data_IF_029439258356
#
_entry.id   IF_029439258356
#
_cell.length_a   1.000
_cell.length_b   1.000
_cell.length_c   1.000
_cell.angle_alpha   90.00
_cell.angle_beta   90.00
_cell.angle_gamma   90.00
#
_symmetry.space_group_name_H-M   'P 1'
#
loop_
_entity.id
_entity.type
_entity.pdbx_description
1 polymer ?
#
# COMPACT_ATOMS: atom_id res chain seq x y z
N UNK A 1 9.46 9.06 -18.21
CA UNK A 1 7.87 8.29 -18.45
C UNK A 1 8.49 6.83 -17.65
N UNK A 2 7.73 6.16 -16.45
CA UNK A 2 7.85 4.90 -16.12
C UNK A 2 8.20 3.80 -17.50
N UNK A 3 8.61 2.91 -17.81
CA UNK A 3 8.29 1.63 -18.44
C UNK A 3 7.91 1.02 -17.72
N UNK A 4 6.71 1.04 -18.64
CA UNK A 4 5.43 0.13 -17.59
C UNK A 4 5.83 -1.44 -18.07
N UNK A 5 6.33 -2.20 -18.77
CA UNK A 5 6.93 -3.85 -18.97
C UNK A 5 7.80 -3.86 -17.93
N UNK A 6 8.77 -3.11 -17.36
CA UNK A 6 9.44 -3.39 -16.41
C UNK A 6 9.04 -3.44 -14.91
N UNK A 7 8.31 -2.55 -14.52
CA UNK A 7 6.92 -2.12 -13.49
C UNK A 7 6.20 -3.83 -13.38
N UNK A 8 5.46 -3.71 -14.70
CA UNK A 8 5.08 -5.50 -15.01
C UNK A 8 5.66 -6.58 -14.15
N UNK A 9 7.04 -6.80 -14.86
CA UNK A 9 7.94 -7.75 -14.68
C UNK A 9 8.40 -7.42 -12.99
N UNK A 10 8.91 -6.53 -12.14
CA UNK A 10 8.84 -6.63 -11.38
C UNK A 10 7.67 -6.83 -10.33
N UNK A 11 6.68 -6.34 -10.56
CA UNK A 11 5.46 -6.51 -9.80
C UNK A 11 5.37 -8.03 -9.92
N UNK A 12 5.60 -9.13 -10.34
CA UNK A 12 5.49 -10.34 -10.83
C UNK A 12 6.56 -11.26 -10.12
N UNK A 13 7.46 -10.66 -10.19
CA UNK A 13 8.71 -11.56 -9.28
C UNK A 13 8.73 -10.95 -7.56
N UNK A 14 7.49 -9.69 -7.12
CA UNK A 14 7.82 -9.43 -5.78
C UNK A 14 6.65 -9.82 -5.11
N UNK A 15 7.49 -10.65 -3.39
CA UNK A 15 6.65 -11.44 -2.89
C UNK A 15 6.14 -10.73 -1.87
N UNK A 16 5.14 -9.33 -2.16
CA UNK A 16 4.13 -8.42 -1.41
C UNK A 16 3.72 -9.48 -0.22
N UNK A 17 3.58 -8.52 0.78
CA UNK A 17 3.51 -8.74 2.45
C UNK A 17 4.15 -9.62 2.89
N UNK A 18 5.09 -10.19 2.46
CA UNK A 18 6.43 -11.05 2.58
C UNK A 18 6.64 -10.83 4.26
N UNK A 19 6.99 -9.71 4.67
CA UNK A 19 7.85 -8.92 6.08
C UNK A 19 7.22 -8.22 6.79
N UNK A 20 5.48 -8.51 6.39
CA UNK A 20 4.72 -7.94 7.41
C UNK A 20 4.68 -8.38 8.71
N UNK A 21 5.33 -7.14 9.96
CA UNK A 21 5.36 -7.65 11.45
C UNK A 21 7.23 -7.27 11.70
N UNK A 22 7.85 -7.44 10.65
CA UNK A 22 9.35 -7.43 11.10
C UNK A 22 10.25 -6.01 10.86
N UNK A 23 10.57 -5.61 12.52
CA UNK A 23 11.27 -4.45 12.23
C UNK A 23 12.55 -4.19 11.43
N UNK A 24 12.72 -4.75 10.31
CA UNK A 24 13.86 -4.45 9.18
C UNK A 24 14.10 -3.85 8.43
N UNK A 25 12.91 -2.60 8.67
CA UNK A 25 13.19 -1.42 8.09
C UNK A 25 13.54 0.01 9.18
N UNK A 26 14.43 0.54 9.34
CA UNK A 26 15.20 1.45 9.56
C UNK A 26 15.56 3.14 9.61
N UNK A 27 14.12 3.40 9.25
CA UNK A 27 13.69 4.67 9.32
C UNK A 27 13.20 5.17 10.06
N UNK A 28 13.88 6.16 10.91
CA UNK A 28 13.05 7.30 11.85
C UNK A 28 11.61 7.70 11.16
N UNK A 29 10.96 7.22 9.95
CA UNK A 29 10.08 7.99 9.08
C UNK A 29 8.96 6.81 9.50
N UNK A 30 9.34 5.65 9.78
CA UNK A 30 8.28 3.89 9.68
C UNK A 30 7.70 3.79 10.73
N UNK A 31 6.74 3.87 11.43
CA UNK A 31 6.11 3.20 12.13
C UNK A 31 6.07 1.83 12.39
N UNK A 32 6.59 0.74 12.69
CA UNK A 32 6.27 -0.66 12.28
C UNK A 32 4.87 -1.18 13.22
N UNK A 33 4.15 -1.84 12.79
CA UNK A 33 3.02 -2.61 13.53
C UNK A 33 3.11 -4.22 13.32
N UNK A 34 3.36 -5.22 14.92
CA UNK A 34 3.60 -6.33 14.61
C UNK A 34 2.33 -6.79 13.38
N UNK A 35 1.52 -6.72 13.67
CA UNK A 35 0.37 -7.55 12.72
C UNK A 35 -0.60 -6.89 12.66
N UNK A 36 -1.73 -7.43 11.98
CA UNK A 36 -3.61 -6.70 11.67
C UNK A 36 -4.18 -6.78 13.18
N UNK A 37 -3.92 -7.77 13.83
CA UNK A 37 -4.67 -7.50 15.26
C UNK A 37 -4.49 -6.16 16.29
N UNK A 38 -2.99 -5.99 16.04
CA UNK A 38 -2.41 -5.13 17.13
C UNK A 38 -2.70 -3.73 15.91
N UNK A 39 -2.74 -3.43 14.59
CA UNK A 39 -3.15 -2.81 13.33
C UNK A 39 -4.32 -2.08 13.63
N UNK A 40 -6.17 -3.23 13.60
CA UNK A 40 -6.81 -3.07 13.28
C UNK A 40 -8.36 -3.72 14.64
N UNK A 41 -8.10 -4.49 15.52
CA UNK A 41 -8.98 -5.39 16.44
C UNK A 41 -8.46 -4.69 18.10
N UNK A 42 -7.25 -5.15 18.11
CA UNK A 42 -6.91 -4.07 19.42
C UNK A 42 -5.82 -2.64 19.22
N UNK A 43 -5.68 -1.88 18.46
CA UNK A 43 -5.31 -0.80 18.45
C UNK A 43 -4.82 -0.51 19.86
N UNK A 44 -3.53 0.47 19.96
CA UNK A 44 -3.31 1.00 21.46
C UNK A 44 -2.52 2.11 20.63
N UNK A 45 -2.40 3.57 21.63
CA UNK A 45 -1.52 4.67 21.49
C UNK A 45 -0.17 4.40 21.11
N UNK A 46 0.21 3.17 22.40
CA UNK A 46 1.98 2.80 22.64
C UNK A 46 2.42 2.06 20.94
N UNK A 47 1.60 1.33 20.35
CA UNK A 47 1.83 0.66 19.23
C UNK A 47 2.23 1.83 18.19
N UNK A 48 1.31 2.62 17.98
CA UNK A 48 1.41 3.80 17.13
C UNK A 48 1.93 4.93 17.67
N UNK A 49 3.25 5.04 18.45
CA UNK A 49 3.78 6.13 18.93
C UNK A 49 3.18 7.12 19.49
N UNK A 50 1.91 7.27 19.64
CA UNK A 50 0.74 7.94 20.68
C UNK A 50 -0.13 8.68 18.77
N UNK A 51 0.15 8.74 17.86
CA UNK A 51 -0.59 9.04 16.68
C UNK A 51 -1.75 8.62 16.17
N UNK A 52 -1.92 7.09 16.89
CA UNK A 52 -3.32 6.37 16.34
C UNK A 52 -4.25 7.29 15.92
N UNK A 53 -4.70 8.17 17.06
CA UNK A 53 -6.28 8.98 16.92
C UNK A 53 -5.62 9.60 15.76
N UNK A 54 -4.71 10.73 15.48
CA UNK A 54 -4.60 11.46 14.35
C UNK A 54 -3.71 10.62 13.10
N UNK A 55 -3.97 9.18 12.83
CA UNK A 55 -3.73 8.28 11.42
C UNK A 55 -4.86 8.21 10.54
N UNK A 56 -4.13 9.09 9.38
CA UNK A 56 -4.83 9.16 7.90
C UNK A 56 -4.85 7.58 7.36
N UNK A 57 -5.92 6.69 7.35
CA UNK A 57 -5.38 5.63 6.88
C UNK A 57 -5.58 5.64 5.01
N UNK A 58 -4.61 4.97 4.42
CA UNK A 58 -4.58 4.29 3.12
C UNK A 58 -5.74 4.08 2.49
N UNK A 59 -6.40 4.51 1.15
CA UNK A 59 -7.15 3.98 0.93
C UNK A 59 -7.11 2.23 0.45
N UNK A 60 -8.40 1.87 0.32
CA UNK A 60 -8.66 0.33 0.04
C UNK A 60 -10.14 0.48 -0.70
N UNK A 61 -10.20 1.68 -1.43
CA UNK A 61 -11.57 1.40 -1.99
C UNK A 61 -11.50 2.26 -3.25
N UNK A 62 -12.20 2.19 -4.66
CA UNK A 62 -11.72 3.30 -5.74
C UNK A 62 -12.66 4.36 -5.35
N UNK A 63 -13.85 4.62 -4.66
CA UNK A 63 -14.68 5.52 -4.32
C UNK A 63 -13.99 6.72 -3.29
N UNK A 64 -12.51 6.45 -2.76
CA UNK A 64 -11.99 6.69 -1.39
C UNK A 64 -11.31 8.06 -2.12
N UNK A 65 -10.86 8.98 -1.77
CA UNK A 65 -10.10 10.29 -2.19
C UNK A 65 -8.66 9.97 -2.16
N UNK A 66 -8.34 10.68 -2.93
CA UNK A 66 -6.42 10.41 -2.91
C UNK A 66 -5.94 11.88 -2.05
N UNK A 67 -5.25 10.68 -1.06
CA UNK A 67 -5.34 12.04 -0.03
C UNK A 67 -3.62 12.92 -0.33
N UNK A 68 -3.08 12.31 -1.62
CA UNK A 68 -1.64 13.27 -2.04
C UNK A 68 -1.78 14.51 -3.06
N UNK A 69 -3.00 13.61 -3.78
CA UNK A 69 -3.29 14.26 -5.28
C UNK A 69 -4.73 14.85 -5.72
N UNK A 70 -5.64 14.75 -4.48
CA UNK A 70 -6.85 14.91 -4.75
C UNK A 70 -7.39 14.26 -5.85
N UNK A 71 -8.31 14.66 -6.92
CA UNK A 71 -9.19 14.58 -8.03
C UNK A 71 -8.28 14.42 -9.19
N UNK A 72 -8.11 13.47 -9.78
CA UNK A 72 -6.61 14.10 -10.73
C UNK A 72 -7.51 13.28 -12.23
N UNK A 73 -7.49 14.28 -13.32
CA UNK A 73 -8.07 14.09 -14.73
C UNK A 73 -7.36 12.73 -15.08
N UNK A 74 -8.29 11.90 -15.96
CA UNK A 74 -8.12 10.83 -16.45
C UNK A 74 -8.58 10.86 -18.17
N UNK A 75 -6.89 10.71 -18.32
CA UNK A 75 -7.17 10.21 -19.86
C UNK A 75 -7.22 8.60 -20.37
N UNK A 76 -7.49 8.65 -21.55
CA UNK A 76 -7.88 7.47 -22.22
C UNK A 76 -6.65 6.11 -22.25
N UNK A 77 -5.24 6.65 -21.89
CA UNK A 77 -4.53 6.25 -22.35
C UNK A 77 -3.86 6.22 -20.59
N UNK A 78 -4.07 6.95 -19.63
CA UNK A 78 -3.69 6.65 -18.41
C UNK A 78 -4.78 5.36 -17.55
N UNK A 79 -6.16 5.27 -18.00
CA UNK A 79 -6.82 4.43 -17.36
C UNK A 79 -6.37 3.15 -18.44
N UNK A 80 -6.02 2.55 -18.98
CA UNK A 80 -5.29 1.97 -19.96
C UNK A 80 -4.29 1.17 -19.27
N UNK A 81 -3.11 1.98 -18.85
CA UNK A 81 -2.18 1.63 -18.42
C UNK A 81 -2.38 1.08 -16.65
N UNK A 82 -3.07 2.10 -16.12
CA UNK A 82 -3.63 1.74 -14.74
C UNK A 82 -4.55 0.44 -14.91
N UNK A 83 -5.43 -0.56 -15.73
CA UNK A 83 -5.98 -1.33 -15.95
C UNK A 83 -4.85 -2.67 -16.32
N UNK A 84 -4.29 -2.44 -17.23
CA UNK A 84 -2.57 -3.20 -17.24
C UNK A 84 -2.17 -3.88 -15.58
N UNK A 85 -1.95 -2.58 -15.13
CA UNK A 85 -1.21 -2.33 -13.76
C UNK A 85 -2.23 -3.34 -12.49
N UNK A 86 -3.21 -2.90 -12.21
CA UNK A 86 -4.28 -3.47 -11.48
C UNK A 86 -4.56 -4.85 -11.62
N UNK A 87 -4.72 -5.74 -12.98
CA UNK A 87 -4.68 -6.85 -13.10
C UNK A 87 -3.15 -7.69 -12.65
N UNK A 88 -1.86 -6.93 -13.36
CA UNK A 88 -1.03 -7.87 -12.80
C UNK A 88 -0.71 -7.91 -10.76
N UNK A 89 -1.15 -6.86 -10.38
CA UNK A 89 -1.55 -6.63 -9.33
C UNK A 89 -2.02 -7.91 -8.48
N UNK A 90 -3.38 -8.11 -8.99
CA UNK A 90 -4.58 -8.73 -8.67
C UNK A 90 -4.04 -10.36 -8.81
N UNK A 91 -2.92 -10.80 -9.94
CA UNK A 91 -2.01 -11.47 -10.73
C UNK A 91 -1.23 -12.16 -9.40
N UNK A 92 -0.19 -10.91 -9.25
CA UNK A 92 0.88 -11.78 -7.80
C UNK A 92 -0.30 -11.25 -6.57
N UNK A 93 -0.87 -11.10 -6.26
CA UNK A 93 -1.62 -11.37 -4.98
C UNK A 93 -2.55 -12.53 -4.74
N UNK A 94 -3.03 -13.36 -5.72
CA UNK A 94 -3.65 -14.25 -5.68
C UNK A 94 -3.09 -14.98 -4.83
N UNK A 95 -2.17 -15.81 -4.62
CA UNK A 95 -1.45 -17.02 -3.96
C UNK A 95 -0.73 -16.33 -2.61
N UNK A 96 -0.97 -14.87 -2.01
CA UNK A 96 -0.37 -14.65 -1.02
C UNK A 96 -0.85 -15.42 0.50
N UNK A 97 0.64 -15.85 1.35
CA UNK A 97 0.38 -16.29 2.27
C UNK A 97 -0.95 -15.73 3.55
N UNK A 98 -2.24 -16.61 3.35
CA UNK A 98 -3.29 -15.81 3.81
C UNK A 98 -3.22 -15.45 5.67
N UNK A 99 -2.14 -16.21 5.96
CA UNK A 99 -2.18 -16.30 7.50
C UNK A 99 -1.32 -15.28 8.14
N UNK A 100 -0.94 -14.34 7.49
CA UNK A 100 -0.19 -13.22 8.14
C UNK A 100 -1.21 -11.76 7.93
N UNK A 101 -2.52 -12.09 6.71
CA UNK A 101 -3.94 -11.00 6.74
C UNK A 101 -4.70 -12.14 7.38
N UNK A 102 -4.76 -12.59 8.30
CA UNK A 102 -5.67 -12.83 9.53
C UNK A 102 -5.62 -12.98 10.97
N UNK A 103 -6.25 -12.63 11.68
CA UNK A 103 -5.90 -12.22 13.28
C UNK A 103 -7.71 -13.29 13.74
N UNK A 104 -7.76 -14.36 14.39
CA UNK A 104 -8.80 -15.33 14.59
C UNK A 104 -9.53 -15.39 13.35
N UNK A 105 -10.97 -14.86 13.70
CA UNK A 105 -12.27 -14.79 13.11
C UNK A 105 -12.05 -13.79 11.86
N UNK A 106 -11.11 -12.64 11.99
CA UNK A 106 -10.89 -11.57 11.37
C UNK A 106 -10.00 -11.56 10.14
N UNK A 107 -10.43 -11.87 8.94
CA UNK A 107 -9.69 -11.58 7.40
C UNK A 107 -9.58 -10.64 6.71
N UNK A 108 -8.29 -9.75 6.76
CA UNK A 108 -8.22 -8.66 5.69
C UNK A 108 -7.19 -9.47 4.48
N UNK A 109 -7.51 -10.25 3.71
CA UNK A 109 -6.86 -10.25 2.29
C UNK A 109 -7.82 -9.37 1.38
N UNK A 110 -8.69 -9.15 1.70
CA UNK A 110 -9.73 -8.35 0.26
C UNK A 110 -8.74 -6.90 0.62
N UNK A 111 -9.28 -6.19 2.27
CA UNK A 111 -8.63 -4.79 1.98
C UNK A 111 -6.87 -4.98 1.92
N UNK A 112 -6.36 -5.84 2.45
CA UNK A 112 -4.84 -5.91 1.93
C UNK A 112 -4.76 -5.78 0.04
N UNK A 113 -5.25 -6.54 -0.63
CA UNK A 113 -5.49 -6.43 -1.79
C UNK A 113 -5.77 -5.43 -2.89
N UNK A 114 -6.95 -5.00 -2.04
CA UNK A 114 -7.38 -3.38 -2.54
C UNK A 114 -6.62 -1.87 -2.21
N UNK A 115 -6.12 -1.92 -0.96
CA UNK A 115 -4.79 -1.45 -0.72
C UNK A 115 -3.86 -1.11 -1.70
N UNK A 116 -3.27 -2.13 -1.97
CA UNK A 116 -2.22 -2.12 -3.07
C UNK A 116 -3.06 -1.88 -4.36
N UNK A 117 -3.84 -2.59 -4.87
CA UNK A 117 -4.29 -2.30 -6.17
C UNK A 117 -4.63 -0.42 -6.23
N UNK A 118 -4.86 -0.09 -5.26
CA UNK A 118 -5.25 1.35 -5.25
C UNK A 118 -4.32 1.82 -5.38
N UNK A 119 -2.91 1.70 -4.11
CA UNK A 119 -1.55 2.36 -4.34
C UNK A 119 -0.71 2.36 -5.32
N UNK A 120 -1.06 1.33 -6.55
CA UNK A 120 -0.40 0.87 -7.58
C UNK A 120 -0.65 2.26 -8.61
N UNK A 121 -2.38 1.31 -8.76
CA UNK A 121 -3.12 2.76 -9.47
C UNK A 121 -2.83 4.26 -9.85
N UNK A 122 -2.78 4.80 -8.29
CA UNK A 122 -2.33 6.25 -7.99
C UNK A 122 -0.52 6.49 -8.10
N UNK A 123 0.18 5.45 -7.96
CA UNK A 123 1.58 5.50 -8.06
C UNK A 123 1.88 5.93 -9.94
N UNK A 124 1.20 4.73 -10.58
CA UNK A 124 1.17 4.93 -12.14
C UNK A 124 1.13 6.60 -12.53
N UNK A 125 -0.74 7.39 -11.79
CA UNK A 125 -1.16 8.33 -11.98
C UNK A 125 0.13 9.49 -11.69
N UNK A 126 0.94 9.59 -10.63
CA UNK A 126 2.13 10.17 -10.27
C UNK A 126 3.05 10.33 -11.16
N UNK A 127 3.27 8.97 -11.34
CA UNK A 127 4.32 9.01 -12.83
C UNK A 127 4.07 9.22 -13.59
N UNK A 128 2.86 9.28 -14.48
CA UNK A 128 2.32 9.57 -15.84
C UNK A 128 2.05 11.37 -15.28
N UNK A 129 1.80 11.78 -14.59
CA UNK A 129 1.47 13.45 -14.54
C UNK A 129 2.92 14.20 -14.02
N UNK A 130 4.15 13.13 -13.84
CA UNK A 130 5.26 14.20 -12.84
C UNK A 130 4.41 15.03 -11.76
N UNK A 131 3.87 13.84 -10.77
CA UNK A 131 3.04 15.05 -9.69
C UNK A 131 3.92 14.93 -8.24
N UNK A 132 4.89 13.85 -8.21
CA UNK A 132 6.13 14.05 -7.08
C UNK A 132 6.63 12.56 -6.68
N UNK A 133 6.53 12.19 -5.42
CA UNK A 133 6.83 11.10 -5.20
C UNK A 133 6.22 10.40 -3.60
N UNK A 134 5.20 10.69 -3.58
CA UNK A 134 4.40 10.20 -2.19
C UNK A 134 3.71 9.20 -2.50
N UNK A 135 2.96 8.47 -3.71
CA UNK A 135 2.55 7.06 -3.86
C UNK A 135 4.21 6.50 -4.00
N UNK A 136 5.37 6.96 -4.81
CA UNK A 136 6.50 5.77 -5.10
C UNK A 136 6.99 5.49 -4.10
N UNK A 137 6.79 6.34 -3.20
CA UNK A 137 7.15 5.89 -1.15
C UNK A 137 6.52 4.89 -0.90
N UNK A 138 5.37 4.75 -0.92
CA UNK A 138 4.19 3.64 -0.44
C UNK A 138 4.38 2.23 -1.11
N UNK A 139 4.88 2.63 -2.68
CA UNK A 139 5.10 1.70 -3.34
C UNK A 139 6.46 0.97 -2.92
N UNK A 140 7.92 1.90 -2.91
CA UNK A 140 9.08 0.92 -2.28
C UNK A 140 8.78 0.00 -1.16
N UNK A 141 7.76 0.69 0.04
CA UNK A 141 7.26 -0.07 1.02
C UNK A 141 6.81 -1.47 0.85
N UNK A 142 5.78 -1.34 -0.10
CA UNK A 142 5.04 -2.81 -1.05
C UNK A 142 6.07 -3.75 -1.32
N UNK A 143 7.13 -3.09 -2.40
CA UNK A 143 8.15 -3.72 -2.82
C UNK A 143 9.00 -4.45 -1.80
N UNK A 144 9.29 -3.98 -0.93
CA UNK A 144 10.23 -4.57 0.27
C UNK A 144 9.59 -5.57 0.82
N UNK A 145 7.82 -6.05 0.76
CA UNK A 145 6.90 -6.70 1.33
C UNK A 145 6.53 -6.42 2.98
N UNK A 146 6.42 -5.30 2.99
CA UNK A 146 5.37 -4.74 4.11
C UNK A 146 3.90 -3.96 3.31
N UNK A 147 3.35 -3.93 4.80
CA UNK A 147 1.70 -3.37 4.06
C UNK A 147 1.83 -2.02 4.29
N UNK A 148 2.18 -0.77 4.14
CA UNK A 148 1.52 0.51 4.78
C UNK A 148 0.13 0.98 4.49
N UNK A 149 -0.45 1.02 5.79
CA UNK A 149 -1.90 0.80 6.28
C UNK A 149 -2.14 2.39 6.45
N UNK A 150 -1.22 3.87 6.76
CA UNK A 150 -1.53 4.62 7.17
C UNK A 150 0.05 5.75 7.12
N UNK A 151 -0.80 6.77 7.10
CA UNK A 151 0.32 7.95 7.88
C UNK A 151 -0.17 8.88 8.68
N UNK A 152 1.07 9.53 9.35
CA UNK A 152 0.96 10.87 10.22
C UNK A 152 1.86 11.82 9.71
N UNK A 153 1.32 13.05 9.59
CA UNK A 153 2.61 13.94 8.65
C UNK A 153 3.05 12.95 7.59
N UNK A 154 4.79 13.22 8.04
CA UNK A 154 5.17 12.70 6.70
C UNK A 154 5.72 10.78 7.86
N UNK A 155 5.42 10.55 8.32
CA UNK A 155 5.47 9.03 8.74
C UNK A 155 4.76 8.41 8.79
N UNK A 156 5.08 7.09 8.05
CA UNK A 156 4.06 6.24 7.23
C UNK A 156 4.35 5.11 8.33
N UNK A 157 3.08 4.72 8.23
CA UNK A 157 2.53 2.97 9.26
C UNK A 157 2.74 2.34 8.23
N UNK A 158 3.17 0.80 9.19
CA UNK A 158 3.41 -0.10 8.25
C UNK A 158 2.72 -1.02 9.10
N UNK A 159 2.68 -2.53 8.51
CA UNK A 159 2.84 -3.67 9.02
C UNK A 159 3.58 -4.26 8.23
#
# INVERSE_FOLDING_TARGET
MIDINKELEKISETNFFSKMGLADIHDGNIIVIKNVEKAFIKPSNEVFNGYYKNTEWLPISHSQEDPFYGNIQNSKQLIEIRLKISKAIMCATKALNESRLKSGAYDFNHAARNSISYAFRQYISEKYLNLGDKWEKIIKIYYSGHWPIGFYNEKIIII
#
